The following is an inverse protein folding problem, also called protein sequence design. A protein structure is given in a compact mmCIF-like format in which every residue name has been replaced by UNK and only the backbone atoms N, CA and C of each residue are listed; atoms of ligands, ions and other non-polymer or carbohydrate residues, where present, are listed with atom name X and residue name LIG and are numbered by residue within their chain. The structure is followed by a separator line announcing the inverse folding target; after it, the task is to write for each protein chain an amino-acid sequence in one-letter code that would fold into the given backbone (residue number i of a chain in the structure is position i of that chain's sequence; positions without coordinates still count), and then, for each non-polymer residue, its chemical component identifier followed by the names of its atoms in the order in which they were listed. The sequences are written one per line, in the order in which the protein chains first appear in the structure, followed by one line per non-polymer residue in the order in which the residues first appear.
data_IF_314289307506
#
_entry.id   IF_314289307506
#
_cell.length_a   1.000
_cell.length_b   1.000
_cell.length_c   1.000
_cell.angle_alpha   90.00
_cell.angle_beta   90.00
_cell.angle_gamma   90.00
#
_symmetry.space_group_name_H-M   'P 1'
#
loop_
_entity.id
_entity.type
_entity.pdbx_description
1 polymer ?
#
# COMPACT_ATOMS: atom_id res chain seq x y z
N UNK A 1 3.45 -41.24 33.51
CA UNK A 1 2.98 -40.42 32.47
C UNK A 1 3.96 -39.40 32.03
N UNK A 2 4.49 -39.68 30.86
CA UNK A 2 5.65 -38.87 30.16
C UNK A 2 5.08 -38.14 29.75
N UNK A 3 5.22 -36.69 29.79
CA UNK A 3 4.43 -35.54 28.43
C UNK A 3 5.49 -35.28 27.70
N UNK A 4 5.69 -35.91 26.70
CA UNK A 4 6.18 -35.92 25.36
C UNK A 4 5.91 -34.54 24.91
N UNK A 5 6.58 -33.37 24.94
CA UNK A 5 6.66 -32.11 24.93
C UNK A 5 7.64 -32.28 23.11
N UNK A 6 6.74 -32.05 22.20
CA UNK A 6 7.25 -32.15 20.51
C UNK A 6 7.81 -30.65 20.48
N UNK A 7 9.00 -30.61 20.30
CA UNK A 7 9.22 -28.99 19.76
C UNK A 7 8.98 -28.70 18.49
N UNK A 8 7.78 -27.88 18.79
CA UNK A 8 8.11 -26.76 17.62
C UNK A 8 9.21 -26.39 17.39
N UNK A 9 9.57 -26.65 16.21
CA UNK A 9 10.67 -25.50 15.63
C UNK A 9 10.32 -24.67 15.28
N UNK A 10 10.57 -23.19 15.81
CA UNK A 10 10.15 -22.19 15.83
C UNK A 10 10.91 -22.08 14.80
N UNK A 11 10.18 -21.65 13.44
CA UNK A 11 10.84 -21.14 12.40
C UNK A 11 11.19 -19.66 12.52
N UNK A 12 12.57 -19.67 12.48
CA UNK A 12 13.50 -18.24 12.50
C UNK A 12 12.59 -17.08 11.82
N UNK A 13 12.76 -16.19 12.26
CA UNK A 13 12.07 -14.89 11.43
C UNK A 13 13.21 -14.58 10.60
N UNK A 14 12.22 -14.42 9.32
CA UNK A 14 13.31 -14.53 8.01
C UNK A 14 13.48 -13.00 7.69
N UNK A 15 14.20 -12.02 8.61
CA UNK A 15 14.73 -11.02 9.02
C UNK A 15 14.73 -9.95 7.72
N UNK A 16 14.95 -10.86 6.62
CA UNK A 16 16.08 -9.68 5.16
C UNK A 16 14.82 -9.75 4.42
N UNK A 17 14.14 -11.17 4.56
CA UNK A 17 12.38 -10.85 3.58
C UNK A 17 11.62 -9.77 4.12
N UNK A 18 11.37 -9.59 5.91
CA UNK A 18 10.65 -8.78 6.13
C UNK A 18 11.11 -7.36 5.59
N UNK A 19 12.10 -7.35 5.90
CA UNK A 19 13.03 -5.83 5.38
C UNK A 19 12.80 -5.43 4.06
N UNK A 20 12.80 -6.10 3.63
CA UNK A 20 13.17 -6.47 1.72
C UNK A 20 10.94 -6.03 1.21
N UNK A 21 10.15 -6.70 2.06
CA UNK A 21 8.41 -6.36 2.04
C UNK A 21 8.46 -5.07 2.98
N UNK A 22 9.06 -4.48 3.94
CA UNK A 22 9.05 -3.17 4.50
C UNK A 22 9.14 -2.02 3.22
N UNK A 23 10.62 -2.53 2.76
CA UNK A 23 10.68 -1.49 1.77
C UNK A 23 10.10 -1.39 0.40
N UNK A 24 9.78 -2.57 -0.13
CA UNK A 24 8.45 -2.64 -1.14
C UNK A 24 7.25 -1.61 -0.68
N UNK A 25 6.32 -1.98 0.13
CA UNK A 25 5.90 -1.82 0.93
C UNK A 25 5.91 0.36 1.13
N UNK A 26 6.79 0.69 1.60
CA UNK A 26 7.58 1.93 0.98
C UNK A 26 7.55 2.57 0.18
N UNK A 27 8.29 2.03 -0.92
CA UNK A 27 8.22 2.26 -2.28
C UNK A 27 7.05 2.36 -2.74
N UNK A 28 6.34 1.25 -2.95
CA UNK A 28 4.95 1.32 -3.13
C UNK A 28 3.58 2.51 -2.63
N UNK A 29 3.66 2.93 -1.23
CA UNK A 29 2.96 3.87 -0.82
C UNK A 29 3.75 5.34 -0.99
N UNK A 30 4.72 5.39 -1.40
CA UNK A 30 5.34 6.67 -2.03
C UNK A 30 5.00 6.85 -3.28
N UNK A 31 4.61 5.81 -3.99
CA UNK A 31 4.30 6.05 -5.38
C UNK A 31 2.61 6.15 -5.52
N UNK A 32 2.07 5.80 -4.54
CA UNK A 32 0.58 5.78 -4.55
C UNK A 32 0.06 7.43 -4.01
N UNK A 33 0.63 8.04 -2.97
CA UNK A 33 0.72 9.30 -2.34
C UNK A 33 1.35 10.14 -3.20
N UNK A 34 1.88 10.24 -4.16
CA UNK A 34 2.47 11.04 -5.43
C UNK A 34 0.97 11.43 -6.12
N UNK A 35 0.11 10.75 -6.34
CA UNK A 35 -1.49 10.77 -7.22
C UNK A 35 -2.14 12.35 -6.31
N UNK A 36 -2.26 11.81 -4.92
CA UNK A 36 -2.91 12.83 -4.19
C UNK A 36 -2.19 14.39 -4.55
N UNK A 37 -0.77 14.27 -4.02
CA UNK A 37 0.40 15.18 -3.87
C UNK A 37 0.24 15.95 -5.07
N UNK A 38 -0.25 15.71 -6.44
CA UNK A 38 -0.07 16.17 -7.96
C UNK A 38 -1.58 16.60 -8.21
N UNK A 39 -2.77 16.70 -7.34
CA UNK A 39 -4.05 16.73 -7.81
C UNK A 39 -3.93 18.72 -7.82
N UNK A 40 -3.65 19.56 -7.60
CA UNK A 40 -3.28 20.87 -7.11
C UNK A 40 -2.96 21.32 -9.07
N UNK A 41 -1.60 20.54 -9.29
CA UNK A 41 -1.67 20.40 -10.49
C UNK A 41 -2.44 20.39 -11.80
N UNK A 42 -2.94 19.05 -11.55
CA UNK A 42 -3.39 18.52 -12.47
C UNK A 42 -4.98 19.28 -12.69
N UNK A 43 -5.43 20.26 -11.67
CA UNK A 43 -6.98 20.66 -11.53
C UNK A 43 -6.37 22.18 -12.34
N UNK A 44 -5.32 22.94 -12.11
CA UNK A 44 -4.88 23.49 -12.84
C UNK A 44 -4.24 23.75 -14.74
N UNK A 45 -3.89 22.52 -14.57
CA UNK A 45 -3.27 22.21 -16.03
C UNK A 45 -4.82 21.81 -17.20
N UNK A 46 -5.52 21.13 -16.46
CA UNK A 46 -6.86 20.51 -17.31
C UNK A 46 -7.83 20.90 -16.48
N UNK A 47 -7.81 22.72 -15.94
CA UNK A 47 -8.66 23.28 -15.24
C UNK A 47 -10.27 22.31 -14.44
N UNK A 48 -9.63 21.69 -13.88
CA UNK A 48 -10.68 20.19 -13.43
C UNK A 48 -11.25 20.79 -11.96
N UNK A 49 -12.57 20.59 -12.00
CA UNK A 49 -13.37 20.73 -10.97
C UNK A 49 -12.94 19.78 -9.64
N UNK A 50 -13.37 20.20 -8.37
CA UNK A 50 -13.31 19.99 -7.34
C UNK A 50 -13.82 18.15 -7.13
N UNK A 51 -15.17 17.82 -8.15
CA UNK A 51 -15.54 16.88 -8.63
C UNK A 51 -15.28 16.13 -9.28
N UNK A 52 -14.74 16.75 -10.11
CA UNK A 52 -13.66 15.62 -10.58
C UNK A 52 -12.23 15.22 -10.19
N UNK A 53 -11.74 15.95 -9.08
CA UNK A 53 -10.97 15.79 -8.57
C UNK A 53 -11.27 14.87 -7.67
N UNK A 54 -12.73 14.53 -6.93
CA UNK A 54 -13.09 13.68 -6.02
C UNK A 54 -13.57 12.07 -7.06
N UNK A 55 -13.71 12.68 -8.22
CA UNK A 55 -14.32 11.26 -9.09
C UNK A 55 -12.85 10.75 -8.99
N UNK A 56 -11.86 11.24 -9.37
CA UNK A 56 -10.39 10.87 -9.65
C UNK A 56 -9.83 9.96 -8.44
N UNK A 57 -10.06 10.34 -6.91
CA UNK A 57 -10.02 9.88 -5.67
C UNK A 57 -10.87 8.74 -5.88
N UNK A 58 -12.01 9.00 -6.25
CA UNK A 58 -13.08 7.89 -5.68
C UNK A 58 -12.65 6.34 -6.84
N UNK A 59 -11.97 6.79 -7.99
CA UNK A 59 -11.75 5.39 -9.41
C UNK A 59 -10.37 5.00 -8.70
N UNK A 60 -9.61 5.86 -8.28
CA UNK A 60 -8.31 5.14 -7.29
C UNK A 60 -8.69 4.19 -6.52
N UNK A 61 -9.81 4.52 -5.38
CA UNK A 61 -9.71 3.98 -4.17
C UNK A 61 -10.98 3.04 -4.33
N UNK A 62 -11.66 2.88 -5.11
CA UNK A 62 -12.39 1.50 -5.92
C UNK A 62 -11.50 0.62 -6.31
N UNK A 63 -10.55 0.99 -7.58
CA UNK A 63 -9.83 0.21 -7.55
C UNK A 63 -8.78 -0.48 -6.78
N UNK A 64 -8.18 0.10 -5.91
CA UNK A 64 -7.41 -0.31 -4.91
C UNK A 64 -7.92 -1.17 -3.53
N UNK A 65 -9.22 -1.01 -3.51
CA UNK A 65 -9.87 -1.66 -2.28
C UNK A 65 -10.69 -2.67 -2.88
N UNK A 66 -11.68 -2.41 -3.59
CA UNK A 66 -12.58 -3.53 -4.27
C UNK A 66 -12.13 -4.76 -4.48
N UNK A 67 -10.90 -4.87 -5.17
CA UNK A 67 -10.47 -5.67 -5.74
C UNK A 67 -9.49 -6.80 -4.46
N UNK A 68 -8.83 -6.13 -3.88
CA UNK A 68 -8.01 -6.63 -2.95
C UNK A 68 -8.63 -8.04 -2.04
N UNK A 69 -10.04 -8.02 -1.99
CA UNK A 69 -10.54 -9.56 -1.59
C UNK A 69 -10.26 -10.44 -2.58
N UNK A 70 -10.90 -9.87 -3.70
CA UNK A 70 -10.78 -10.74 -5.05
C UNK A 70 -9.78 -11.41 -4.97
N UNK A 71 -8.28 -10.86 -5.36
CA UNK A 71 -6.69 -10.91 -5.13
C UNK A 71 -6.52 -11.68 -4.00
N UNK A 72 -7.16 -11.90 -2.68
CA UNK A 72 -6.82 -12.21 -1.80
C UNK A 72 -7.27 -13.75 -2.11
N UNK A 73 -8.62 -13.83 -2.34
CA UNK A 73 -9.30 -14.88 -2.28
C UNK A 73 -8.64 -15.78 -3.70
N UNK A 74 -8.19 -15.63 -4.50
CA UNK A 74 -7.49 -16.21 -5.58
C UNK A 74 -6.20 -16.63 -5.19
N UNK A 75 -5.02 -15.92 -4.85
CA UNK A 75 -4.08 -16.19 -4.09
C UNK A 75 -3.91 -17.39 -3.18
N UNK A 76 -5.14 -17.18 -2.54
CA UNK A 76 -5.37 -18.59 -0.78
C UNK A 76 -5.32 -19.50 -1.77
N UNK A 77 -6.02 -19.69 -2.81
CA UNK A 77 -6.24 -20.63 -3.54
C UNK A 77 -5.04 -21.23 -4.55
N UNK A 78 -4.45 -20.25 -5.30
CA UNK A 78 -3.21 -20.52 -6.00
C UNK A 78 -2.43 -19.50 -5.71
N UNK A 79 -1.73 -19.30 -4.79
CA UNK A 79 -0.08 -18.75 -4.84
C UNK A 79 0.43 -19.01 -5.49
N UNK A 80 0.56 -17.57 -6.06
CA UNK A 80 2.08 -17.38 -7.23
C UNK A 80 3.09 -16.25 -6.27
N UNK A 81 3.88 -16.73 -6.32
CA UNK A 81 5.50 -15.84 -5.84
C UNK A 81 5.51 -14.19 -6.55
N UNK A 82 4.88 -14.36 -7.97
CA UNK A 82 5.15 -13.50 -9.10
C UNK A 82 4.16 -11.97 -9.03
N UNK A 83 3.21 -12.35 -8.39
CA UNK A 83 2.00 -12.11 -7.96
C UNK A 83 2.46 -10.13 -7.76
N UNK A 84 3.20 -10.43 -6.92
CA UNK A 84 3.66 -8.69 -5.80
C UNK A 84 4.47 -7.84 -7.35
N UNK A 85 5.37 -8.23 -8.03
CA UNK A 85 6.27 -7.72 -9.61
C UNK A 85 4.99 -7.36 -10.54
N UNK A 86 4.10 -8.16 -10.50
CA UNK A 86 2.95 -8.26 -11.69
C UNK A 86 2.12 -6.89 -11.37
N UNK A 87 1.77 -6.99 -9.91
CA UNK A 87 1.18 -5.63 -9.15
C UNK A 87 1.75 -4.36 -9.07
N UNK A 88 3.08 -4.46 -9.20
CA UNK A 88 4.01 -3.26 -9.17
C UNK A 88 4.51 -2.69 -10.67
N UNK A 89 3.76 -3.66 -11.53
CA UNK A 89 4.18 -3.56 -12.63
C UNK A 89 3.25 -2.54 -13.34
N UNK A 90 1.52 -3.02 -12.62
CA UNK A 90 0.32 -2.11 -13.33
C UNK A 90 0.87 -0.59 -12.70
N UNK A 91 1.39 -0.61 -11.18
CA UNK A 91 1.84 1.06 -10.72
C UNK A 91 2.29 1.68 -11.73
N UNK A 92 3.88 0.86 -12.02
CA UNK A 92 4.78 1.87 -13.15
C UNK A 92 3.60 1.94 -14.45
N UNK A 93 2.91 1.68 -14.65
CA UNK A 93 2.48 1.56 -15.89
C UNK A 93 1.40 3.03 -15.77
N UNK A 94 0.80 2.97 -14.84
CA UNK A 94 -0.34 3.55 -14.38
C UNK A 94 0.63 4.85 -14.03
N UNK A 95 1.76 5.21 -13.61
CA UNK A 95 2.15 6.50 -13.37
C UNK A 95 2.85 6.90 -14.47
N UNK A 96 3.33 6.20 -15.90
CA UNK A 96 4.28 6.39 -17.20
C UNK A 96 2.69 7.31 -17.75
N UNK A 97 1.52 6.39 -17.84
CA UNK A 97 0.23 7.27 -18.18
C UNK A 97 0.28 8.57 -17.58
N UNK A 98 0.09 8.81 -16.27
CA UNK A 98 -0.17 9.82 -15.51
C UNK A 98 0.89 11.05 -16.22
N UNK A 99 1.94 10.46 -16.06
CA UNK A 99 2.95 11.46 -16.40
C UNK A 99 2.93 12.18 -17.98
N UNK A 100 2.40 11.66 -19.09
CA UNK A 100 1.73 12.14 -19.87
C UNK A 100 0.20 12.81 -20.00
N UNK A 101 -0.69 12.29 -19.26
CA UNK A 101 -2.01 12.66 -19.28
C UNK A 101 -2.74 14.20 -19.96
N UNK A 102 -3.18 13.92 -20.53
CA UNK A 102 -3.84 15.55 -21.07
C UNK A 102 -5.26 15.64 -20.99
N UNK A 103 -6.15 14.99 -20.81
CA UNK A 103 -7.22 14.93 -20.30
C UNK A 103 -7.98 13.91 -19.10
N UNK A 104 -8.90 14.16 -18.84
CA UNK A 104 -9.60 13.59 -17.25
C UNK A 104 -9.57 12.19 -17.70
N UNK A 105 -10.28 11.37 -18.72
CA UNK A 105 -10.13 10.34 -18.76
C UNK A 105 -8.69 9.35 -18.95
N UNK A 106 -7.67 9.81 -19.55
CA UNK A 106 -6.26 9.30 -19.13
C UNK A 106 -5.77 9.60 -18.15
N UNK A 107 -6.36 10.18 -16.92
CA UNK A 107 -5.83 10.35 -15.66
C UNK A 107 -6.75 9.41 -15.03
N UNK A 108 -7.90 9.37 -15.17
CA UNK A 108 -9.44 8.13 -14.86
C UNK A 108 -8.13 6.79 -14.72
N UNK A 109 -7.83 6.38 -16.47
CA UNK A 109 -7.59 5.36 -16.62
C UNK A 109 -6.10 4.88 -16.11
N UNK A 110 -5.33 5.95 -15.75
CA UNK A 110 -4.08 6.19 -14.74
C UNK A 110 -4.00 5.63 -13.51
N UNK A 111 -4.90 6.20 -12.93
CA UNK A 111 -5.03 6.09 -11.38
C UNK A 111 -6.07 5.03 -11.43
N UNK A 112 -6.68 4.35 -11.63
CA UNK A 112 -7.06 2.86 -12.00
C UNK A 112 -6.08 1.69 -12.17
N UNK A 113 -5.07 1.78 -13.01
CA UNK A 113 -3.73 0.71 -13.17
C UNK A 113 -3.11 0.80 -11.79
N UNK A 114 -2.89 1.97 -11.37
CA UNK A 114 -2.21 2.17 -9.86
C UNK A 114 -2.94 1.82 -8.85
N UNK A 115 -4.39 1.59 -9.03
CA UNK A 115 -5.25 1.02 -7.72
C UNK A 115 -5.49 -0.15 -7.69
N UNK A 116 -5.14 -1.30 -9.05
CA UNK A 116 -5.08 -2.42 -8.96
C UNK A 116 -3.38 -3.24 -9.16
N UNK A 117 -2.43 -1.53 -9.26
CA UNK A 117 -1.84 -2.89 -8.70
C UNK A 117 -1.50 -2.68 -7.32
N UNK A 118 -1.88 -2.06 -6.72
CA UNK A 118 -2.22 -1.54 -4.89
C UNK A 118 -3.16 -2.77 -4.38
N UNK A 119 -4.49 -3.16 -5.04
CA UNK A 119 -5.08 -4.28 -4.48
C UNK A 119 -4.49 -5.80 -4.70
N UNK A 120 -3.37 -5.69 -5.67
CA UNK A 120 -2.79 -6.92 -5.82
C UNK A 120 -1.48 -7.05 -4.99
N UNK A 121 -0.72 -5.92 -4.06
CA UNK A 121 0.14 -5.56 -3.46
C UNK A 121 -0.24 -5.89 -2.02
N UNK A 122 -0.71 -5.31 -1.59
CA UNK A 122 -1.03 -5.03 0.13
C UNK A 122 -1.60 -6.62 0.35
N UNK A 123 -2.90 -7.29 -0.04
CA UNK A 123 -2.80 -8.57 0.70
C UNK A 123 -1.67 -9.92 0.54
N UNK A 124 -1.03 -9.29 -0.71
CA UNK A 124 0.24 -10.36 -0.86
C UNK A 124 1.28 -9.82 0.16
N UNK A 125 1.42 -9.12 0.27
CA UNK A 125 2.83 -8.68 1.00
C UNK A 125 2.42 -8.62 2.39
N UNK A 126 1.17 -8.56 2.85
CA UNK A 126 0.72 -9.02 4.38
C UNK A 126 0.33 -10.30 4.53
N UNK A 127 0.31 -11.14 3.81
CA UNK A 127 0.22 -12.42 3.86
C UNK A 127 2.00 -13.17 3.90
N UNK A 128 2.47 -12.85 2.86
CA UNK A 128 3.95 -13.46 3.01
C UNK A 128 4.84 -12.71 4.04
N UNK A 129 4.09 -11.19 5.08
CA UNK A 129 4.82 -10.78 6.12
C UNK A 129 4.64 -11.69 7.51
N UNK A 130 3.47 -12.04 7.16
CA UNK A 130 2.83 -13.15 8.25
C UNK A 130 3.25 -14.36 7.96
N UNK A 131 3.75 -14.78 6.66
CA UNK A 131 4.91 -16.44 6.84
C UNK A 131 6.30 -16.09 7.15
N UNK A 132 6.67 -14.61 6.85
CA UNK A 132 7.94 -14.68 7.18
C UNK A 132 8.76 -14.34 8.63
N UNK A 133 7.31 -14.31 9.46
CA UNK A 133 7.69 -13.86 10.92
C UNK A 133 8.17 -14.84 11.60
N UNK A 134 8.38 -15.71 11.49
CA UNK A 134 8.81 -17.04 12.52
C UNK A 134 8.01 -17.11 14.09
N UNK A 135 6.60 -16.85 13.62
CA UNK A 135 5.74 -16.68 14.87
C UNK A 135 5.71 -15.14 15.19
N UNK A 136 6.77 -14.40 15.42
CA UNK A 136 6.67 -12.93 15.91
C UNK A 136 5.90 -12.04 14.39
N UNK A 137 4.66 -12.40 14.76
CA UNK A 137 3.07 -11.77 13.72
C UNK A 137 3.25 -10.25 13.93
N UNK A 138 3.40 -9.68 15.47
CA UNK A 138 3.56 -8.17 15.74
C UNK A 138 4.02 -7.69 15.34
N UNK A 139 5.69 -7.57 15.38
CA UNK A 139 6.71 -7.12 14.86
C UNK A 139 7.01 -7.32 13.57
N UNK A 140 6.82 -8.49 12.72
CA UNK A 140 6.70 -8.33 11.50
C UNK A 140 5.75 -7.32 10.90
N UNK A 141 4.55 -7.13 11.32
CA UNK A 141 3.12 -6.40 10.82
C UNK A 141 3.69 -4.55 11.14
N UNK A 142 4.21 -4.41 12.21
CA UNK A 142 5.05 -3.47 12.43
C UNK A 142 5.61 -3.12 11.49
N UNK A 143 7.06 -3.84 11.52
CA UNK A 143 8.16 -3.40 10.26
C UNK A 143 7.49 -3.16 8.95
N UNK A 144 6.04 -3.88 8.30
CA UNK A 144 5.93 -3.61 7.15
C UNK A 144 4.79 -2.37 7.38
N UNK A 145 4.18 -2.22 8.24
CA UNK A 145 3.23 -0.65 8.30
C UNK A 145 4.17 0.19 8.94
N UNK A 146 5.44 0.54 9.13
CA UNK A 146 6.26 1.40 9.46
C UNK A 146 6.78 2.09 7.76
N UNK A 147 6.86 0.72 7.01
CA UNK A 147 7.45 0.79 5.61
C UNK A 147 6.19 1.71 4.93
N UNK A 148 4.89 1.59 5.03
CA UNK A 148 3.63 2.31 4.31
C UNK A 148 3.89 3.45 4.51
N UNK A 149 3.37 3.80 6.23
CA UNK A 149 3.12 5.06 6.27
C UNK A 149 4.65 6.08 6.46
N UNK A 150 5.85 5.76 6.17
CA UNK A 150 6.92 6.78 5.60
C UNK A 150 6.61 6.87 4.10
N UNK A 151 6.31 5.69 3.61
CA UNK A 151 6.12 5.92 2.33
C UNK A 151 4.80 6.64 1.70
N UNK A 152 3.98 6.77 2.55
CA UNK A 152 2.83 7.72 2.16
C UNK A 152 3.41 8.97 2.63
N UNK A 153 3.98 9.23 3.50
CA UNK A 153 4.62 10.31 3.81
C UNK A 153 5.79 10.99 2.64
N UNK A 154 6.23 10.47 1.93
CA UNK A 154 7.37 11.00 1.32
C UNK A 154 7.19 11.20 -0.46
N UNK A 155 5.61 10.70 -0.27
CA UNK A 155 5.40 11.41 -1.74
C UNK A 155 4.87 12.37 -1.89
N UNK A 156 4.45 13.55 -0.94
CA UNK A 156 4.29 15.00 -1.17
C UNK A 156 4.96 15.92 -0.98
N UNK A 157 6.85 15.36 -0.46
CA UNK A 157 7.90 15.52 0.05
C UNK A 157 8.21 15.48 -1.88
N UNK A 158 8.46 13.97 -2.28
CA UNK A 158 9.44 14.20 -3.63
C UNK A 158 8.11 15.18 -4.85
N UNK A 159 7.11 14.87 -4.61
CA UNK A 159 6.14 15.58 -5.40
C UNK A 159 6.36 17.23 -5.19
N UNK A 160 7.09 18.07 -3.73
CA UNK A 160 7.26 19.02 -3.81
C UNK A 160 9.25 19.51 -4.54
N UNK A 161 9.23 18.65 -4.21
CA UNK A 161 11.01 19.00 -4.83
C UNK A 161 11.12 18.40 -6.06
N UNK A 162 10.34 17.68 -6.55
CA UNK A 162 10.89 16.58 -7.65
C UNK A 162 9.20 17.19 -9.07
N UNK A 163 8.24 17.15 -8.88
CA UNK A 163 6.84 17.44 -9.58
C UNK A 163 6.49 19.27 -9.57
N UNK A 164 6.07 19.61 -8.95
CA UNK A 164 6.20 20.84 -8.58
C UNK A 164 6.79 21.76 -9.41
N UNK A 165 7.78 21.96 -9.13
CA UNK A 165 8.99 23.06 -9.72
C UNK A 165 9.09 22.57 -11.39
N UNK A 166 9.05 21.51 -11.70
CA UNK A 166 9.55 20.89 -13.24
C UNK A 166 8.08 20.73 -13.76
N UNK A 167 6.98 20.23 -13.29
CA UNK A 167 5.81 19.65 -13.71
C UNK A 167 5.74 18.38 -13.63
N UNK A 168 4.46 18.20 -14.36
CA UNK A 168 3.66 16.47 -14.42
C UNK A 168 4.44 15.45 -15.05
N UNK A 169 5.03 16.13 -15.79
CA UNK A 169 5.87 15.00 -17.12
C UNK A 169 6.93 14.26 -15.97
N UNK A 170 7.56 15.17 -15.14
CA UNK A 170 8.68 14.68 -13.98
C UNK A 170 8.09 12.97 -13.55
N UNK A 171 7.04 13.04 -13.47
CA UNK A 171 6.29 11.74 -12.53
C UNK A 171 6.82 10.53 -13.03
N UNK A 172 7.11 10.75 -14.91
CA UNK A 172 7.86 9.43 -15.14
C UNK A 172 8.92 8.88 -14.29
N UNK A 173 9.95 10.14 -13.42
CA UNK A 173 10.79 9.66 -12.54
C UNK A 173 10.63 8.64 -11.75
N UNK A 174 9.19 8.84 -11.25
CA UNK A 174 8.84 7.52 -10.34
C UNK A 174 8.94 6.37 -10.81
N UNK A 175 8.54 6.18 -12.29
CA UNK A 175 8.70 4.83 -12.94
C UNK A 175 9.65 4.22 -12.19
N UNK A 176 10.94 4.73 -11.92
CA UNK A 176 12.49 4.32 -11.22
C UNK A 176 12.16 3.47 -10.32
N UNK A 177 11.75 4.17 -9.84
CA UNK A 177 11.41 4.03 -8.18
C UNK A 177 10.50 2.63 -8.13
N UNK A 178 9.44 2.31 -9.34
CA UNK A 178 9.03 1.50 -9.25
C UNK A 178 9.34 0.49 -9.85
N UNK A 179 10.35 0.56 -11.44
CA UNK A 179 11.43 -0.76 -11.29
C UNK A 179 12.71 -1.27 -10.06
N UNK A 180 12.87 -0.04 -8.74
CA UNK A 180 13.43 -0.49 -8.40
C UNK A 180 12.87 -1.48 -6.87
N UNK A 181 11.50 -0.91 -6.65
CA UNK A 181 10.49 -2.19 -6.24
C UNK A 181 10.41 -3.55 -6.97
N UNK A 182 10.15 -3.38 -8.21
CA UNK A 182 10.45 -4.51 -8.51
C UNK A 182 11.23 -6.06 -8.48
N UNK A 183 12.35 -4.76 -7.95
CA UNK A 183 14.32 -5.70 -8.36
C UNK A 183 14.30 -6.37 -6.97
N UNK A 184 13.87 -5.22 -5.57
CA UNK A 184 13.53 -5.48 -4.46
C UNK A 184 12.71 -6.92 -4.01
N UNK A 185 11.20 -6.88 -4.92
CA UNK A 185 10.38 -8.50 -4.51
C UNK A 185 11.00 -9.34 -5.44
N UNK A 186 12.09 -9.53 -6.46
CA UNK A 186 12.67 -10.78 -6.87
C UNK A 186 13.27 -11.44 -5.92
N UNK A 187 14.18 -11.39 -4.74
CA UNK A 187 14.70 -12.10 -3.86
C UNK A 187 13.62 -12.98 -3.11
N UNK A 188 12.08 -11.36 -2.70
CA UNK A 188 11.15 -11.97 -2.22
C UNK A 188 9.82 -13.28 -2.94
N UNK A 189 10.23 -12.96 -3.96
CA UNK A 189 9.73 -14.31 -5.26
C UNK A 189 10.05 -15.62 -5.10
N UNK A 190 11.44 -15.66 -4.71
CA UNK A 190 12.40 -16.81 -5.10
C UNK A 190 12.33 -17.63 -3.66
N UNK A 191 12.17 -16.44 -2.68
CA UNK A 191 12.07 -17.12 -1.15
C UNK A 191 11.10 -17.90 -1.14
N UNK A 192 9.67 -17.08 -1.39
CA UNK A 192 8.82 -17.58 -1.57
C UNK A 192 8.33 -19.24 -2.04
N UNK A 193 8.87 -18.78 -3.44
CA UNK A 193 8.82 -19.64 -4.05
C UNK A 193 9.38 -21.26 -3.82
N UNK A 194 10.29 -21.32 -2.83
CA UNK A 194 11.10 -22.36 -1.95
C UNK A 194 10.00 -22.22 -1.01
N UNK A 195 9.43 -21.41 -0.23
CA UNK A 195 8.88 -21.43 1.21
C UNK A 195 7.55 -22.46 0.48
N UNK A 196 7.00 -22.54 -0.57
CA UNK A 196 5.50 -22.92 -0.99
C UNK A 196 5.89 -24.18 -1.75
N UNK A 197 6.95 -25.00 -2.23
CA UNK A 197 7.49 -26.07 -2.04
C UNK A 197 7.75 -26.95 -1.10
N UNK A 198 8.42 -26.22 0.21
CA UNK A 198 8.68 -26.75 1.09
C UNK A 198 7.67 -27.07 1.90
N UNK A 199 6.31 -26.48 2.33
CA UNK A 199 4.99 -26.34 2.33
C UNK A 199 3.82 -27.37 1.46
N UNK A 200 4.33 -27.91 0.33
CA UNK A 200 3.76 -28.76 -0.47
C UNK A 200 4.22 -29.99 0.15
N UNK A 201 5.41 -29.86 0.27
CA UNK A 201 5.89 -31.57 0.65
C UNK A 201 5.71 -31.75 2.49
N UNK A 202 4.88 -31.18 2.86
CA UNK A 202 4.97 -31.02 4.75
C UNK A 202 3.44 -31.08 4.77
N UNK A 203 2.13 -31.33 3.64
CA UNK A 203 1.31 -31.31 3.48
C UNK A 203 0.48 -32.40 4.26
N UNK A 204 0.94 -33.25 4.78
CA UNK A 204 0.88 -34.91 4.98
C UNK A 204 0.34 -34.38 6.62
N UNK A 205 0.87 -33.30 7.61
CA UNK A 205 0.59 -33.37 8.60
C UNK A 205 0.30 -32.65 9.64
N UNK A 206 -0.08 -31.08 9.08
CA UNK A 206 -0.91 -29.85 9.54
C UNK A 206 -2.07 -29.53 9.16
N UNK A 207 -3.33 -30.01 9.71
CA UNK A 207 -4.51 -29.79 10.27
C UNK A 207 -4.20 -28.86 10.98
N UNK A 208 -4.11 -27.30 11.31
CA UNK A 208 -3.99 -26.13 12.03
C UNK A 208 -5.70 -25.94 12.05
N UNK A 209 -6.11 -26.49 13.09
CA UNK A 209 -7.66 -26.18 13.58
C UNK A 209 -7.40 -24.74 14.22
N UNK A 210 -7.49 -23.43 13.60
CA UNK A 210 -8.13 -22.35 13.88
C UNK A 210 -9.34 -22.13 15.04
N UNK A 211 -9.01 -22.49 16.42
CA UNK A 211 -9.94 -22.51 17.85
C UNK A 211 -10.22 -20.86 17.31
N UNK A 212 -11.43 -20.43 17.11
CA UNK A 212 -11.75 -19.25 17.13
C UNK A 212 -12.24 -19.41 18.95
N UNK A 213 -11.93 -18.58 20.00
CA UNK A 213 -12.19 -18.82 21.23
C UNK A 213 -14.05 -18.16 21.84
N UNK A 214 -14.47 -17.25 20.49
CA UNK A 214 -15.44 -16.24 20.64
C UNK A 214 -16.88 -16.97 20.22
N UNK A 215 -17.86 -16.47 21.01
CA UNK A 215 -18.87 -16.98 20.62
C UNK A 215 -19.21 -15.99 18.91
N UNK A 216 -19.75 -16.46 17.67
CA UNK A 216 -20.44 -15.86 16.39
C UNK A 216 -20.30 -14.65 16.31
N UNK A 217 -21.84 -14.44 17.66
CA UNK A 217 -22.07 -13.02 18.49
C UNK A 217 -20.84 -12.30 18.41
N UNK A 218 -20.20 -12.15 19.27
CA UNK A 218 -19.11 -11.56 19.82
C UNK A 218 -18.01 -11.26 18.36
N UNK A 219 -17.73 -12.33 18.06
CA UNK A 219 -16.90 -12.32 16.59
C UNK A 219 -17.72 -11.09 15.85
N UNK A 220 -18.74 -11.18 15.66
CA UNK A 220 -20.31 -10.41 14.56
C UNK A 220 -19.56 -9.10 14.87
N UNK A 221 -19.71 -8.57 15.94
CA UNK A 221 -19.90 -7.32 16.87
C UNK A 221 -18.66 -7.04 17.37
N UNK A 222 -17.27 -7.63 17.41
CA UNK A 222 -16.09 -7.14 17.46
C UNK A 222 -15.69 -6.40 16.22
N UNK A 223 -15.77 -7.57 15.08
CA UNK A 223 -15.84 -6.77 13.87
C UNK A 223 -16.46 -5.85 12.86
N UNK A 224 -17.51 -5.62 13.69
CA UNK A 224 -18.30 -4.52 13.17
C UNK A 224 -17.60 -3.11 13.52
N UNK A 225 -17.09 -3.50 14.70
CA UNK A 225 -16.82 -1.90 15.62
C UNK A 225 -15.40 -1.74 15.35
N UNK A 226 -14.83 -2.93 14.54
CA UNK A 226 -13.16 -2.55 14.39
C UNK A 226 -13.76 -2.19 13.02
N UNK A 227 -14.61 -2.59 11.81
CA UNK A 227 -14.99 -1.80 10.54
C UNK A 227 -15.26 -0.62 10.87
N UNK A 228 -16.14 -0.09 11.35
CA UNK A 228 -17.01 1.10 11.36
C UNK A 228 -15.53 2.07 11.94
N UNK A 229 -14.88 1.78 13.24
CA UNK A 229 -13.49 2.63 13.41
C UNK A 229 -12.74 2.39 12.48
N UNK A 230 -11.96 1.71 11.86
CA UNK A 230 -11.23 1.84 10.47
C UNK A 230 -12.31 2.79 9.30
N UNK A 231 -13.08 2.64 8.70
CA UNK A 231 -13.89 3.20 8.01
C UNK A 231 -13.94 4.57 8.39
N UNK A 232 -14.10 5.08 9.61
CA UNK A 232 -14.00 6.87 9.89
C UNK A 232 -12.92 7.23 10.07
N UNK A 233 -11.36 6.32 10.37
CA UNK A 233 -10.15 6.68 10.11
C UNK A 233 -9.48 6.84 8.86
N UNK A 234 -10.37 6.28 8.01
CA UNK A 234 -10.30 5.87 6.48
C UNK A 234 -10.83 7.39 5.29
N UNK A 235 -12.00 7.30 5.95
CA UNK A 235 -12.91 8.97 5.35
C UNK A 235 -12.36 10.22 6.04
N UNK A 236 -11.98 10.46 7.21
CA UNK A 236 -10.77 11.51 7.57
C UNK A 236 -9.45 11.63 6.90
N UNK A 237 -8.94 10.69 6.92
CA UNK A 237 -7.56 9.94 6.32
C UNK A 237 -7.73 10.84 4.78
N UNK A 238 -8.38 9.80 3.66
CA UNK A 238 -8.70 10.60 2.36
C UNK A 238 -9.39 11.92 2.53
N UNK A 239 -9.60 12.26 2.70
CA UNK A 239 -10.09 13.99 3.47
C UNK A 239 -9.29 14.75 3.27
N UNK A 240 -8.34 15.15 4.43
CA UNK A 240 -7.17 15.56 4.06
C UNK A 240 -6.04 15.66 3.05
N UNK A 241 -5.77 14.27 3.13
CA UNK A 241 -4.78 13.87 1.68
C UNK A 241 -5.69 14.49 0.30
N UNK A 242 -6.44 14.13 0.11
CA UNK A 242 -7.10 14.80 -1.29
C UNK A 242 -7.40 16.16 -1.13
N UNK A 243 -7.45 17.04 -0.38
CA UNK A 243 -8.26 18.52 0.02
C UNK A 243 -7.37 19.41 0.64
N UNK A 244 -6.64 18.79 1.49
CA UNK A 244 -5.47 19.62 2.20
C UNK A 244 -4.98 20.54 2.16
N UNK A 245 -4.33 20.19 0.58
CA UNK A 245 -3.55 20.84 0.18
C UNK A 245 -4.08 22.15 -1.03
N UNK A 246 -5.34 22.02 -1.68
CA UNK A 246 -6.23 22.65 -1.78
C UNK A 246 -6.79 23.82 -0.95
N UNK A 247 -7.30 23.86 0.27
CA UNK A 247 -7.68 24.46 1.59
C UNK A 247 -6.22 25.20 1.82
N UNK A 248 -5.08 24.72 1.59
CA UNK A 248 -4.03 25.53 2.02
C UNK A 248 -3.79 26.82 0.93
N UNK A 249 -3.82 26.40 -0.30
CA UNK A 249 -3.33 27.23 -1.05
C UNK A 249 -4.83 28.33 -1.53
N UNK A 250 -6.10 27.75 -1.42
CA UNK A 250 -7.20 28.78 -1.31
C UNK A 250 -7.43 30.08 0.18
N UNK A 251 -7.11 29.25 1.33
CA UNK A 251 -7.20 30.13 2.12
C UNK A 251 -6.18 30.68 2.45
N UNK A 252 -4.70 30.43 2.67
CA UNK A 252 -3.46 31.20 2.90
C UNK A 252 -2.73 31.54 1.77
N UNK A 253 -3.34 31.44 0.65
CA UNK A 253 -1.91 31.86 -0.28
C UNK A 253 -0.98 31.20 -0.74
N UNK A 254 -0.22 30.02 0.28
CA UNK A 254 0.86 29.73 0.04
C UNK A 254 0.72 28.39 -1.51
N UNK A 255 2.04 28.45 -2.10
CA UNK A 255 2.37 28.18 -3.19
C UNK A 255 2.51 26.42 -2.95
N UNK A 256 1.75 25.73 -4.17
CA UNK A 256 1.77 24.08 -4.09
C UNK A 256 2.99 23.69 -3.73
N UNK A 257 4.14 24.07 -4.31
CA UNK A 257 5.14 23.35 -3.43
C UNK A 257 4.88 23.69 -1.84
N UNK A 258 4.80 24.90 -1.13
CA UNK A 258 4.79 24.72 0.19
C UNK A 258 3.38 24.28 0.84
N UNK A 259 2.71 23.82 -0.11
CA UNK A 259 1.36 23.04 0.51
C UNK A 259 1.75 21.39 0.81
N UNK A 260 2.49 20.75 -0.26
CA UNK A 260 2.64 19.77 -0.16
C UNK A 260 4.31 19.42 1.30
N UNK A 261 4.82 20.30 1.60
CA UNK A 261 5.74 20.26 2.52
C UNK A 261 5.02 20.24 4.20
N UNK A 262 3.75 21.11 3.84
CA UNK A 262 2.78 20.64 5.19
C UNK A 262 2.13 19.71 4.99
N UNK A 263 1.81 19.02 4.01
CA UNK A 263 0.72 17.72 3.94
C UNK A 263 1.88 16.61 4.15
N UNK A 264 3.25 16.69 3.77
CA UNK A 264 4.41 15.72 4.40
C UNK A 264 4.31 15.72 5.67
N UNK A 265 4.70 16.84 6.54
CA UNK A 265 4.75 17.39 8.10
C UNK A 265 3.65 16.69 8.59
N UNK A 266 2.15 16.52 8.18
CA UNK A 266 1.13 16.42 8.57
C UNK A 266 1.24 14.51 8.71
N UNK A 267 1.76 14.00 7.29
CA UNK A 267 1.75 12.64 7.19
C UNK A 267 2.80 12.01 7.83
N UNK A 268 4.09 12.23 7.77
CA UNK A 268 5.31 11.89 8.65
C UNK A 268 5.26 12.22 10.10
N UNK A 269 4.69 12.85 10.28
CA UNK A 269 4.19 12.92 12.39
C UNK A 269 3.12 12.02 12.26
N UNK A 270 2.15 11.73 11.62
CA UNK A 270 0.61 10.22 11.85
C UNK A 270 1.85 8.99 11.68
N UNK A 271 2.52 9.16 10.73
CA UNK A 271 3.56 7.76 10.46
C UNK A 271 4.44 7.52 12.16
N UNK A 272 5.29 8.94 12.51
CA UNK A 272 6.04 8.58 13.68
C UNK A 272 5.05 8.53 14.93
N UNK A 273 3.62 8.80 15.09
CA UNK A 273 2.75 8.50 15.96
C UNK A 273 2.49 7.32 16.11
N UNK A 274 2.13 6.23 15.04
CA UNK A 274 2.42 4.90 15.11
C UNK A 274 3.71 3.56 15.97
N UNK A 275 4.72 4.69 15.96
CA UNK A 275 5.93 4.09 16.46
C UNK A 275 5.72 4.31 18.34
N UNK A 276 5.14 5.04 18.58
CA UNK A 276 4.70 5.81 20.07
C UNK A 276 3.60 4.66 20.75
#
# INVERSE_FOLDING_TARGET
MQEQSFPKAAESTAFRVLLALGLSHLLNDTLQSVITAVYPLLKESMALSFVQIGFITLVYQISASVFQPLVGFYLDKKPNPWFLPIGMSFTLIGLVVLAFSGTLHQVLFSVFLVGIGSSILHPEASRLTSLASGGKRGLAQSVFQVGGNMGSSLGPLLAALCIAPYGQRNIVFFALLALCAIIVMIPICRWYKRKLKALRLNKDGMKTEVMSPLSRKKTIFSLSVLLILIFSKYVYLASITSYYTFFLIEKFDVTVRDSQFFLFAFLFASALGILL
#
